data_IF_056769829054
#
_entry.id   IF_056769829054
#
_cell.length_a   1.000
_cell.length_b   1.000
_cell.length_c   1.000
_cell.angle_alpha   90.00
_cell.angle_beta   90.00
_cell.angle_gamma   90.00
#
_symmetry.space_group_name_H-M   'P 1'
#
loop_
_entity.id
_entity.type
_entity.pdbx_description
1 polymer ?
#
# COMPACT_ATOMS: atom_id res chain seq x y z
N UNK A 1 8.20 -12.26 36.20
CA UNK A 1 6.94 -12.22 35.35
C UNK A 1 7.01 -11.20 34.84
N UNK A 2 7.12 -11.17 33.31
CA UNK A 2 7.22 -10.51 32.76
C UNK A 2 6.63 -9.80 31.76
N UNK A 3 5.69 -8.84 31.86
CA UNK A 3 5.04 -8.29 31.34
C UNK A 3 5.08 -8.50 29.87
N UNK A 4 4.70 -9.13 28.84
CA UNK A 4 4.42 -9.36 27.47
C UNK A 4 4.25 -7.78 26.88
N UNK A 5 4.60 -7.03 26.04
CA UNK A 5 4.41 -5.80 25.81
C UNK A 5 3.50 -5.76 25.16
N UNK A 6 2.20 -4.81 24.78
CA UNK A 6 0.80 -5.65 24.28
C UNK A 6 1.36 -5.85 22.16
N UNK A 7 1.04 -6.75 22.41
CA UNK A 7 1.38 -7.15 20.54
C UNK A 7 0.30 -6.14 19.35
N UNK A 8 1.02 -5.12 19.46
CA UNK A 8 0.66 -3.91 18.45
C UNK A 8 0.63 -4.82 17.10
N UNK A 9 -0.72 -4.60 16.44
CA UNK A 9 -0.56 -4.94 14.95
C UNK A 9 -0.02 -4.01 14.02
N UNK A 10 0.46 -4.91 13.05
CA UNK A 10 1.07 -3.75 11.92
C UNK A 10 0.48 -4.18 10.66
N UNK A 11 0.70 -3.33 9.74
CA UNK A 11 0.68 -3.30 8.05
C UNK A 11 2.06 -3.55 7.72
N UNK A 12 2.59 -4.24 6.42
CA UNK A 12 3.39 -4.21 5.54
C UNK A 12 3.54 -3.58 4.04
N UNK A 13 3.88 -2.77 3.51
CA UNK A 13 3.85 -3.19 2.14
C UNK A 13 5.20 -4.02 1.45
N UNK A 14 5.43 -4.88 0.84
CA UNK A 14 6.84 -5.28 0.34
C UNK A 14 6.58 -4.86 -0.79
N UNK A 15 7.47 -4.18 -1.84
CA UNK A 15 7.66 -4.18 -3.33
C UNK A 15 9.13 -4.88 -3.58
N UNK A 16 8.53 -5.71 -4.84
CA UNK A 16 9.81 -6.86 -5.29
C UNK A 16 9.81 -6.13 -6.50
N UNK A 17 11.22 -6.18 -6.85
CA UNK A 17 11.78 -5.77 -8.62
C UNK A 17 12.19 -7.37 -8.99
N UNK A 18 11.63 -7.89 -10.02
CA UNK A 18 12.25 -8.94 -10.55
C UNK A 18 13.27 -8.91 -11.94
N UNK A 19 14.36 -9.60 -12.20
CA UNK A 19 15.16 -9.20 -13.98
C UNK A 19 13.90 -9.61 -14.87
N UNK A 20 13.63 -8.86 -16.02
CA UNK A 20 12.68 -10.00 -17.01
C UNK A 20 12.63 -10.92 -17.35
N UNK A 21 13.86 -11.55 -16.93
CA UNK A 21 13.77 -13.47 -17.22
C UNK A 21 12.97 -13.72 -15.95
N UNK A 22 13.20 -13.10 -14.91
CA UNK A 22 12.48 -13.77 -13.38
C UNK A 22 11.21 -13.98 -13.54
N UNK A 23 10.30 -13.11 -14.73
CA UNK A 23 9.15 -12.60 -14.45
C UNK A 23 8.24 -13.60 -14.84
N UNK A 24 8.37 -14.80 -15.22
CA UNK A 24 7.35 -15.89 -15.68
C UNK A 24 7.54 -16.85 -14.47
N UNK A 25 8.71 -16.92 -13.93
CA UNK A 25 9.01 -17.78 -12.65
C UNK A 25 7.90 -16.97 -11.57
N UNK A 26 8.28 -15.38 -11.03
CA UNK A 26 7.36 -14.92 -10.30
C UNK A 26 6.00 -15.25 -10.30
N UNK A 27 5.31 -15.34 -11.46
CA UNK A 27 3.90 -15.24 -12.34
C UNK A 27 3.55 -16.78 -11.57
N UNK A 28 4.12 -17.78 -12.16
CA UNK A 28 4.10 -19.39 -11.25
C UNK A 28 4.04 -19.45 -9.80
N UNK A 29 5.04 -19.21 -8.81
CA UNK A 29 4.91 -19.07 -7.70
C UNK A 29 4.02 -18.32 -7.01
N UNK A 30 3.08 -17.28 -7.40
CA UNK A 30 2.35 -16.86 -7.02
C UNK A 30 0.90 -17.19 -5.94
N UNK A 31 0.64 -18.75 -6.82
CA UNK A 31 -0.52 -19.48 -6.03
C UNK A 31 0.18 -20.31 -5.11
N UNK A 32 1.31 -20.79 -5.01
CA UNK A 32 2.09 -21.19 -4.33
C UNK A 32 2.82 -20.49 -2.98
N UNK A 33 2.85 -19.28 -3.23
CA UNK A 33 3.47 -18.12 -2.57
C UNK A 33 2.37 -18.20 -1.43
N UNK A 34 0.90 -17.71 -2.25
CA UNK A 34 -0.53 -17.58 -1.92
C UNK A 34 -0.67 -18.77 -0.75
N UNK A 35 -0.56 -19.79 -0.51
CA UNK A 35 -0.70 -20.91 -0.19
C UNK A 35 -0.35 -20.98 0.76
N UNK A 36 1.59 -20.22 0.89
CA UNK A 36 2.46 -20.58 2.04
C UNK A 36 1.71 -19.56 3.25
N UNK A 37 1.57 -18.18 2.66
CA UNK A 37 1.11 -17.02 3.58
C UNK A 37 0.32 -17.69 3.73
N UNK A 38 -0.89 -18.03 3.43
CA UNK A 38 -2.56 -17.92 4.44
C UNK A 38 -1.84 -18.96 5.46
N UNK A 39 -0.76 -19.98 5.49
CA UNK A 39 -0.61 -20.43 6.75
C UNK A 39 -0.05 -20.37 7.46
N UNK A 40 1.03 -18.78 7.14
CA UNK A 40 1.77 -18.29 7.79
C UNK A 40 1.58 -17.42 9.50
N UNK A 41 2.11 -18.37 10.37
CA UNK A 41 1.44 -17.72 11.90
C UNK A 41 1.74 -16.13 12.17
N UNK A 42 0.35 -15.44 12.75
CA UNK A 42 0.62 -14.18 12.86
C UNK A 42 0.50 -13.34 11.76
N UNK A 43 0.33 -14.16 10.42
CA UNK A 43 -0.17 -13.30 9.40
C UNK A 43 -1.63 -13.09 9.51
N UNK A 44 -2.41 -11.77 9.20
CA UNK A 44 -3.72 -11.90 9.69
C UNK A 44 -4.49 -11.84 7.88
N UNK A 45 -4.02 -10.55 7.10
CA UNK A 45 -4.41 -10.45 5.68
C UNK A 45 -3.13 -10.31 4.91
N UNK A 46 -3.31 -10.97 3.65
CA UNK A 46 -1.86 -10.73 2.75
C UNK A 46 -2.98 -10.67 1.20
N UNK A 47 -2.63 -9.78 0.04
CA UNK A 47 -2.99 -9.60 -1.29
C UNK A 47 -1.28 -9.14 -1.60
N UNK A 48 -1.01 -10.04 -2.51
CA UNK A 48 0.10 -10.17 -3.88
C UNK A 48 -0.83 -9.82 -4.95
N UNK A 49 0.01 -8.38 -5.40
CA UNK A 49 0.01 -7.28 -6.55
C UNK A 49 0.51 -7.18 -7.40
N UNK A 50 0.03 -7.24 -8.80
CA UNK A 50 0.61 -6.69 -9.86
C UNK A 50 0.56 -4.94 -9.60
N UNK A 51 1.60 -4.62 -10.16
CA UNK A 51 1.94 -2.96 -10.02
C UNK A 51 1.46 -2.60 -11.50
N UNK A 52 1.36 -0.86 -11.72
CA UNK A 52 1.31 0.07 -12.75
C UNK A 52 2.94 0.53 -12.83
N UNK A 53 3.02 1.11 -14.10
CA UNK A 53 4.43 2.21 -14.44
C UNK A 53 3.31 3.49 -14.13
N UNK A 54 4.66 4.09 -13.28
CA UNK A 54 4.47 5.51 -13.07
C UNK A 54 4.05 5.51 -11.83
N UNK A 55 3.53 6.89 -11.02
CA UNK A 55 2.86 7.16 -9.92
C UNK A 55 0.77 6.55 -10.03
N UNK A 56 0.22 6.67 -11.05
CA UNK A 56 -0.87 6.13 -11.10
C UNK A 56 -1.23 5.07 -11.53
N UNK A 57 -2.39 4.83 -12.28
CA UNK A 57 -3.10 3.28 -13.19
C UNK A 57 -2.68 3.56 -14.38
N UNK A 58 -1.07 3.65 -14.81
CA UNK A 58 -0.67 3.33 -15.94
C UNK A 58 -0.35 1.80 -16.83
N UNK A 59 0.49 1.62 -17.82
CA UNK A 59 0.10 0.19 -17.99
C UNK A 59 0.66 -0.68 -16.79
N UNK A 60 0.25 -1.56 -16.96
CA UNK A 60 1.08 -2.89 -16.36
C UNK A 60 2.52 -3.18 -16.35
N UNK A 61 3.43 -3.24 -14.63
CA UNK A 61 4.69 -3.22 -14.74
C UNK A 61 4.78 -4.61 -14.38
N UNK A 62 5.25 -5.65 -15.69
CA UNK A 62 5.65 -6.95 -15.11
C UNK A 62 6.83 -7.23 -14.33
N UNK A 63 7.95 -6.54 -13.97
CA UNK A 63 9.09 -6.52 -13.67
C UNK A 63 8.70 -6.13 -11.86
N UNK A 64 7.50 -5.72 -11.86
CA UNK A 64 7.79 -4.71 -10.28
C UNK A 64 5.95 -5.46 -9.36
N UNK A 65 6.21 -5.88 -8.40
CA UNK A 65 5.16 -6.75 -7.76
C UNK A 65 4.90 -6.40 -6.26
N UNK A 66 4.27 -6.20 -5.72
CA UNK A 66 3.75 -5.84 -4.26
C UNK A 66 2.57 -6.58 -3.44
N UNK A 67 3.35 -7.33 -2.22
CA UNK A 67 3.12 -8.18 -1.11
C UNK A 67 2.06 -6.62 -0.14
N UNK A 68 0.69 -6.30 -0.09
CA UNK A 68 0.47 -6.07 1.22
C UNK A 68 0.30 -6.94 2.34
N UNK A 69 0.63 -7.02 2.88
CA UNK A 69 0.51 -8.15 4.75
C UNK A 69 -0.09 -7.23 6.16
N UNK A 70 -0.61 -7.71 6.49
CA UNK A 70 -1.33 -7.01 8.18
C UNK A 70 -0.83 -8.41 9.06
N UNK A 71 -0.66 -7.99 10.02
CA UNK A 71 0.52 -9.13 10.98
C UNK A 71 -0.59 -8.77 12.94
N UNK A 72 0.12 -9.46 13.41
CA UNK A 72 -0.53 -9.65 14.72
C UNK A 72 0.50 -8.36 15.63
N UNK A 73 1.72 -8.52 15.01
CA UNK A 73 2.90 -8.06 15.78
C UNK A 73 4.51 -8.08 15.24
N UNK A 74 4.58 -7.27 14.97
CA UNK A 74 6.10 -6.74 14.63
C UNK A 74 6.94 -8.20 14.94
N UNK A 75 6.55 -8.70 16.07
CA UNK A 75 7.56 -9.85 15.80
C UNK A 75 7.50 -11.11 15.01
N UNK A 76 6.10 -11.00 14.80
CA UNK A 76 5.61 -12.09 13.92
C UNK A 76 5.91 -11.70 12.56
N UNK A 77 6.04 -10.49 12.01
CA UNK A 77 6.93 -10.21 10.38
C UNK A 77 7.88 -10.30 10.78
N UNK A 78 8.93 -9.95 11.96
CA UNK A 78 10.32 -10.25 11.58
C UNK A 78 10.57 -11.62 11.61
N UNK A 79 10.12 -13.01 12.28
CA UNK A 79 10.19 -14.31 12.45
C UNK A 79 9.67 -14.44 10.58
N UNK A 80 8.65 -13.96 9.93
CA UNK A 80 8.54 -14.52 8.88
C UNK A 80 9.69 -13.99 8.00
N UNK A 81 10.13 -12.88 8.14
CA UNK A 81 11.15 -11.86 7.41
C UNK A 81 12.59 -12.49 7.27
N UNK A 82 12.64 -13.08 9.02
CA UNK A 82 13.63 -13.82 9.06
C UNK A 82 13.88 -15.48 8.38
N UNK A 83 12.28 -16.06 8.84
CA UNK A 83 12.96 -17.75 8.81
C UNK A 83 11.89 -18.33 7.64
N UNK A 84 10.96 -17.63 7.13
CA UNK A 84 9.68 -17.41 6.02
C UNK A 84 11.02 -18.28 4.31
N UNK A 85 10.05 -19.20 3.94
CA UNK A 85 10.55 -19.88 2.68
C UNK A 85 10.08 -18.75 1.35
N UNK A 86 8.99 -18.09 1.79
CA UNK A 86 8.62 -16.74 0.80
C UNK A 86 9.49 -15.77 1.01
N UNK A 87 9.84 -15.21 2.33
CA UNK A 87 10.68 -14.22 2.55
C UNK A 87 12.06 -14.66 1.94
N UNK A 88 12.49 -15.61 2.27
CA UNK A 88 13.46 -16.35 1.17
C UNK A 88 13.96 -16.34 0.10
N UNK A 89 12.96 -16.39 -0.40
CA UNK A 89 12.59 -16.45 -2.11
C UNK A 89 12.69 -15.51 -2.55
N UNK A 90 11.73 -14.76 -1.90
CA UNK A 90 11.62 -12.62 -2.58
C UNK A 90 12.96 -12.07 -2.32
N UNK A 91 13.94 -12.37 -1.49
CA UNK A 91 14.93 -11.83 -1.02
C UNK A 91 15.74 -12.62 -2.41
N UNK A 92 16.11 -13.77 -2.74
CA UNK A 92 16.59 -14.70 -3.38
C UNK A 92 17.04 -14.38 -5.00
N UNK A 93 15.23 -13.81 -5.37
CA UNK A 93 15.36 -13.44 -6.49
C UNK A 93 15.01 -12.55 -7.06
N UNK A 94 14.53 -11.25 -5.98
CA UNK A 94 14.15 -9.92 -6.56
C UNK A 94 15.75 -9.26 -6.78
N UNK A 95 15.99 -8.47 -7.71
CA UNK A 95 16.97 -7.26 -8.00
C UNK A 95 17.38 -6.51 -6.83
N UNK A 96 15.67 -5.93 -6.70
CA UNK A 96 15.35 -5.09 -5.51
C UNK A 96 14.42 -5.39 -4.55
N UNK A 97 14.30 -4.75 -3.52
CA UNK A 97 13.47 -4.97 -2.49
C UNK A 97 13.19 -3.93 -2.06
N UNK A 98 12.24 -3.30 -1.27
CA UNK A 98 11.75 -2.56 -0.56
C UNK A 98 10.76 -2.89 0.85
N UNK A 99 10.52 -2.96 1.81
CA UNK A 99 9.91 -3.00 2.68
C UNK A 99 9.29 -1.82 3.82
N UNK A 100 7.91 -1.31 3.98
CA UNK A 100 7.22 -0.28 4.45
C UNK A 100 7.02 -1.26 5.36
N UNK A 101 7.34 -0.60 7.04
CA UNK A 101 6.28 -1.24 8.12
C UNK A 101 5.93 0.43 8.43
N UNK A 102 3.93 -0.05 9.08
CA UNK A 102 3.29 0.69 9.03
C UNK A 102 2.00 0.71 9.94
N UNK A 103 1.74 1.45 10.67
CA UNK A 103 0.58 1.13 11.69
C UNK A 103 -0.81 2.24 11.32
N UNK A 104 -2.00 1.19 11.26
CA UNK A 104 -3.21 1.40 11.15
C UNK A 104 -3.43 3.01 12.23
N UNK A 105 -4.24 4.03 11.39
CA UNK A 105 -4.49 4.98 12.30
C UNK A 105 -6.34 5.01 12.07
N UNK A 106 -6.16 5.05 10.92
CA UNK A 106 -8.11 5.30 10.51
C UNK A 106 -8.18 4.53 9.29
N UNK A 107 -9.29 3.83 9.13
CA UNK A 107 -9.86 3.70 7.79
C UNK A 107 -11.46 2.88 8.03
N UNK A 108 -11.88 2.69 6.99
CA UNK A 108 -12.76 1.89 7.06
C UNK A 108 -12.93 1.42 5.52
N UNK A 109 -14.02 0.30 5.28
CA UNK A 109 -14.08 -0.42 3.92
C UNK A 109 -13.74 -1.82 4.36
N UNK A 110 -13.68 -2.70 3.14
CA UNK A 110 -13.26 -3.91 3.33
C UNK A 110 -12.24 -4.23 1.73
N UNK A 111 -11.96 -5.23 1.74
CA UNK A 111 -10.80 -5.62 0.86
C UNK A 111 -11.52 -7.43 0.62
N UNK A 112 -11.75 -7.93 0.24
CA UNK A 112 -12.54 -8.85 -0.69
C UNK A 112 -13.44 -9.68 0.59
N UNK A 113 -14.56 -8.56 1.02
CA UNK A 113 -15.14 -8.80 1.62
C UNK A 113 -14.62 -9.05 3.59
N UNK A 114 -13.38 -8.72 3.23
CA UNK A 114 -12.87 -8.38 4.92
C UNK A 114 -12.46 -7.20 5.71
N UNK A 115 -12.86 -7.01 6.85
CA UNK A 115 -11.05 -5.70 6.92
C UNK A 115 -10.45 -6.32 7.42
N UNK A 116 -9.68 -5.69 6.77
CA UNK A 116 -8.13 -6.15 7.14
C UNK A 116 -7.40 -5.99 8.36
N UNK A 117 -7.99 -4.88 9.05
CA UNK A 117 -7.78 -3.87 10.48
C UNK A 117 -8.67 -4.36 11.67
N UNK A 118 -9.62 -5.26 11.32
CA UNK A 118 -10.60 -5.75 12.13
C UNK A 118 -9.98 -6.14 13.45
N UNK A 119 -10.08 -5.29 14.43
CA UNK A 119 -9.63 -6.00 15.90
C UNK A 119 -8.47 -5.44 16.42
N UNK A 120 -8.01 -4.14 15.88
CA UNK A 120 -7.37 -3.07 15.90
C UNK A 120 -7.44 -2.17 16.59
N UNK A 121 -7.09 -1.40 17.58
CA UNK A 121 -7.03 0.36 18.35
C UNK A 121 -6.44 1.07 17.12
N UNK A 122 -7.87 1.80 16.75
CA UNK A 122 -7.49 3.07 15.93
C UNK A 122 -5.87 3.79 16.88
N UNK A 123 -4.71 4.11 16.19
CA UNK A 123 -4.03 4.57 16.97
C UNK A 123 -4.26 6.33 17.18
N UNK A 124 -4.14 6.65 18.26
CA UNK A 124 -4.48 8.13 18.27
C UNK A 124 -3.68 9.11 17.10
N UNK A 125 -4.63 9.90 16.52
CA UNK A 125 -4.03 10.56 15.69
C UNK A 125 -3.29 11.83 17.01
N UNK A 126 -2.45 11.57 17.38
CA UNK A 126 -1.31 12.05 18.24
C UNK A 126 -1.13 13.68 17.84
N UNK A 127 -0.77 14.30 18.38
CA UNK A 127 -0.68 16.21 18.27
C UNK A 127 -0.11 16.61 17.07
N UNK A 128 0.70 15.56 16.60
CA UNK A 128 1.61 15.72 15.66
C UNK A 128 0.93 15.55 14.18
N UNK A 129 0.51 14.52 14.20
CA UNK A 129 -0.98 14.03 13.28
C UNK A 129 -0.63 15.00 11.83
N UNK A 130 -1.09 16.53 11.89
CA UNK A 130 -0.86 17.22 11.06
C UNK A 130 0.82 17.17 10.46
N UNK A 131 1.55 16.98 10.99
CA UNK A 131 3.18 17.45 10.87
C UNK A 131 3.68 16.06 10.23
N UNK A 132 3.52 15.06 10.31
CA UNK A 132 4.01 13.76 10.97
C UNK A 132 4.21 12.57 9.11
N UNK A 133 4.37 12.14 9.04
CA UNK A 133 4.39 11.29 7.41
C UNK A 133 3.18 10.77 7.73
N UNK A 134 2.62 10.37 6.28
CA UNK A 134 1.58 9.46 6.59
C UNK A 134 1.17 8.64 4.89
N UNK A 135 1.06 7.39 5.01
CA UNK A 135 0.24 6.72 3.68
C UNK A 135 -1.01 6.59 4.25
N UNK A 136 -1.35 6.75 2.40
CA UNK A 136 -2.61 6.67 1.99
C UNK A 136 -2.79 5.67 1.54
N UNK A 137 -3.81 4.43 1.80
CA UNK A 137 -4.11 3.36 0.92
C UNK A 137 -5.55 3.85 1.13
N UNK A 138 -5.63 3.45 -0.93
CA UNK A 138 -7.04 3.77 -1.33
C UNK A 138 -7.37 2.19 -1.75
N UNK A 139 -8.60 1.34 -1.69
CA UNK A 139 -8.36 0.22 -2.90
C UNK A 139 -10.16 0.22 -3.61
N UNK A 140 -10.12 -0.28 -4.58
CA UNK A 140 -11.55 -0.02 -5.07
C UNK A 140 -12.02 -1.86 -5.93
N UNK A 141 -12.77 -2.14 -6.10
CA UNK A 141 -13.57 -2.65 -6.65
C UNK A 141 -14.21 -2.64 -7.58
N UNK A 142 -13.87 -2.00 -8.94
CA UNK A 142 -14.25 -1.18 -10.25
C UNK A 142 -15.91 -2.36 -10.93
N UNK A 143 -16.99 -1.49 -10.82
CA UNK A 143 -18.16 -2.04 -11.82
C UNK A 143 -17.80 -2.27 -13.15
N UNK A 144 -17.95 -2.76 -13.85
CA UNK A 144 -17.48 -2.91 -15.10
C UNK A 144 -17.78 -1.55 -16.01
N UNK A 145 -19.29 -1.69 -16.14
CA UNK A 145 -19.67 -0.26 -16.50
C UNK A 145 -19.30 0.70 -16.36
N UNK A 146 -18.53 1.07 -15.29
CA UNK A 146 -17.68 2.23 -14.82
C UNK A 146 -16.33 2.32 -15.68
N UNK A 147 -15.42 1.08 -15.86
CA UNK A 147 -14.45 0.79 -16.30
C UNK A 147 -14.10 2.29 -17.41
N UNK A 148 -14.18 2.33 -18.03
CA UNK A 148 -14.05 3.99 -19.00
C UNK A 148 -14.31 5.23 -18.40
N UNK A 149 -14.71 5.51 -17.43
CA UNK A 149 -15.39 6.82 -16.54
C UNK A 149 -14.13 6.77 -15.67
N UNK A 150 -14.11 5.75 -15.41
CA UNK A 150 -13.10 5.18 -13.91
C UNK A 150 -11.47 5.74 -14.69
N UNK A 151 -11.26 5.27 -15.81
CA UNK A 151 -9.93 5.42 -16.49
C UNK A 151 -9.64 6.81 -16.61
N UNK A 152 -10.14 7.21 -17.49
CA UNK A 152 -10.22 9.02 -17.99
C UNK A 152 -10.37 9.77 -16.79
N UNK A 153 -11.03 9.31 -15.62
CA UNK A 153 -10.76 10.44 -14.40
C UNK A 153 -9.69 9.82 -13.69
N UNK A 154 -9.03 8.53 -13.70
CA UNK A 154 -7.65 8.13 -13.19
C UNK A 154 -6.80 9.13 -13.86
N UNK A 155 -6.65 9.02 -15.67
CA UNK A 155 -5.88 9.47 -16.27
C UNK A 155 -5.32 10.89 -15.75
N UNK A 156 -6.30 11.83 -15.65
CA UNK A 156 -6.74 13.33 -14.92
C UNK A 156 -5.88 13.35 -13.48
N UNK A 157 -5.94 12.14 -12.72
CA UNK A 157 -5.53 12.58 -11.48
C UNK A 157 -3.99 12.15 -11.16
N UNK A 158 -3.84 11.55 -11.92
CA UNK A 158 -2.15 11.15 -12.64
C UNK A 158 -1.59 12.87 -13.00
N UNK A 159 -1.87 13.36 -13.60
CA UNK A 159 -1.31 14.43 -13.94
C UNK A 159 -1.52 15.84 -12.82
N UNK A 160 -2.38 15.35 -12.00
CA UNK A 160 -2.78 16.28 -10.51
C UNK A 160 -1.60 16.14 -9.42
N UNK A 161 -1.45 14.44 -9.35
CA UNK A 161 -0.46 13.46 -8.19
C UNK A 161 1.19 13.91 -8.72
N UNK A 162 1.25 13.97 -9.79
CA UNK A 162 2.54 14.12 -9.98
C UNK A 162 3.41 15.54 -10.32
N UNK A 163 2.54 16.80 -9.70
CA UNK A 163 2.70 17.87 -9.19
C UNK A 163 2.37 18.22 -7.86
N UNK A 164 1.92 17.46 -7.15
CA UNK A 164 1.85 17.59 -5.92
C UNK A 164 2.65 17.53 -4.88
N UNK A 165 2.51 18.99 -4.31
CA UNK A 165 3.68 18.80 -2.99
C UNK A 165 3.77 18.14 -2.06
N UNK A 166 4.31 17.61 -1.40
CA UNK A 166 4.35 16.55 -0.31
C UNK A 166 4.39 14.88 -0.72
N UNK A 167 3.73 14.99 -1.90
CA UNK A 167 3.54 13.56 -2.33
C UNK A 167 5.08 12.96 -2.35
N UNK A 168 5.60 12.22 -1.74
CA UNK A 168 7.14 11.49 -2.07
C UNK A 168 7.14 10.24 -2.55
N UNK A 169 6.30 9.08 -2.58
CA UNK A 169 5.92 8.18 -3.39
C UNK A 169 4.92 7.78 -3.86
N UNK A 170 4.37 7.20 -4.90
CA UNK A 170 2.98 6.43 -5.00
C UNK A 170 3.15 5.41 -5.89
N UNK A 171 2.37 4.10 -5.21
CA UNK A 171 2.63 3.07 -6.43
C UNK A 171 0.61 2.21 -6.61
N UNK A 172 0.65 2.49 -8.05
CA UNK A 172 -0.71 1.71 -8.29
C UNK A 172 -0.84 0.37 -8.16
N UNK A 173 -1.85 -0.50 -7.88
CA UNK A 173 -1.36 -2.01 -7.99
C UNK A 173 -3.06 -2.66 -8.03
N UNK A 174 -2.56 -3.87 -8.44
CA UNK A 174 -4.08 -4.45 -8.34
C UNK A 174 -3.60 -6.30 -8.25
N UNK A 175 -5.05 -7.00 -8.07
CA UNK A 175 -5.14 -8.47 -8.24
C UNK A 175 -5.68 -8.89 -9.29
N UNK A 176 -6.72 -8.11 -9.66
CA UNK A 176 -6.93 -8.12 -10.84
C UNK A 176 -7.11 -7.32 -11.96
N UNK A 177 -6.37 -7.21 -13.44
CA UNK A 177 -5.69 -5.93 -13.90
C UNK A 177 -7.17 -5.43 -13.92
N UNK A 178 -7.30 -4.10 -13.88
CA UNK A 178 -8.63 -2.80 -14.02
C UNK A 178 -9.30 -3.21 -13.40
N UNK A 179 -9.72 -4.33 -12.63
CA UNK A 179 -10.92 -4.07 -12.13
C UNK A 179 -11.14 -3.80 -10.27
N UNK A 180 -9.96 -4.60 -9.58
CA UNK A 180 -9.64 -4.42 -8.35
C UNK A 180 -7.96 -3.59 -8.21
N UNK A 181 -8.25 -2.95 -7.87
CA UNK A 181 -7.31 -1.52 -7.86
C UNK A 181 -6.88 -1.48 -6.57
N UNK A 182 -5.94 -0.65 -5.88
CA UNK A 182 -5.16 -0.04 -5.04
C UNK A 182 -4.44 0.46 -5.47
N UNK A 183 -4.17 1.68 -4.81
CA UNK A 183 -2.99 2.69 -4.40
C UNK A 183 -2.28 3.09 -3.33
N UNK A 184 -0.96 3.14 -2.87
CA UNK A 184 -0.89 3.21 -1.78
C UNK A 184 -0.01 4.87 -2.12
N UNK A 185 -0.02 5.81 -1.56
CA UNK A 185 0.82 6.88 -1.21
C UNK A 185 1.24 7.81 -0.38
N UNK A 186 3.00 7.54 -0.17
CA UNK A 186 3.66 8.06 0.94
C UNK A 186 3.48 9.51 0.97
N UNK A 187 3.71 10.61 2.15
CA UNK A 187 3.05 11.72 1.82
C UNK A 187 4.09 12.43 3.13
N UNK A 188 4.95 13.56 3.27
CA UNK A 188 5.16 14.16 4.00
C UNK A 188 4.26 14.26 5.12
N UNK A 189 3.43 14.78 5.07
CA UNK A 189 2.41 14.91 6.20
C UNK A 189 1.04 14.89 6.13
N UNK A 190 0.47 14.70 7.63
CA UNK A 190 -0.98 14.54 7.31
C UNK A 190 -1.73 15.74 6.47
N UNK A 191 -0.78 16.94 6.19
CA UNK A 191 -1.62 18.29 6.34
C UNK A 191 -1.23 18.30 4.47
N UNK A 192 -0.46 17.79 4.21
CA UNK A 192 -0.44 17.51 2.35
C UNK A 192 -1.27 16.85 1.72
N UNK A 193 -1.39 15.46 2.72
CA UNK A 193 -3.18 15.06 2.51
C UNK A 193 -4.19 15.72 1.97
N UNK A 194 -4.53 16.34 3.35
CA UNK A 194 -5.78 17.35 3.76
C UNK A 194 -5.29 18.43 2.00
N UNK A 195 -3.97 19.06 2.01
CA UNK A 195 -4.09 19.90 1.01
C UNK A 195 -4.39 18.88 -0.63
N UNK A 196 -4.14 18.30 -0.14
CA UNK A 196 -4.60 17.47 -2.07
C UNK A 196 -5.94 16.88 -1.81
N UNK A 197 -6.37 16.65 -0.51
CA UNK A 197 -7.93 16.45 -1.02
C UNK A 197 -8.58 17.49 -1.24
N UNK A 198 -8.90 18.70 -0.29
CA UNK A 198 -8.73 20.24 -0.38
C UNK A 198 -8.74 20.72 -2.10
N UNK A 199 -7.23 21.20 -2.23
CA UNK A 199 -7.21 21.41 -3.31
C UNK A 199 -7.75 21.45 -4.93
N UNK A 200 -8.14 20.13 -5.13
CA UNK A 200 -8.49 19.59 -6.11
C UNK A 200 -10.30 19.81 -6.05
N UNK A 201 -10.38 21.21 -6.47
CA UNK A 201 -12.28 20.71 -6.84
C UNK A 201 -12.45 18.95 -7.78
N UNK A 202 -11.46 19.14 -8.79
CA UNK A 202 -11.72 18.00 -9.80
C UNK A 202 -11.38 16.79 -8.86
N UNK A 203 -10.96 16.25 -8.28
CA UNK A 203 -10.01 15.16 -7.12
C UNK A 203 -11.92 15.25 -6.29
N UNK A 204 -12.52 15.85 -5.65
CA UNK A 204 -13.66 15.81 -4.56
C UNK A 204 -14.63 15.62 -5.74
N UNK A 205 -14.75 16.46 -6.46
CA UNK A 205 -15.80 16.08 -7.87
C UNK A 205 -15.72 14.75 -8.57
N UNK A 206 -14.57 14.09 -8.53
CA UNK A 206 -14.75 12.83 -9.05
C UNK A 206 -15.20 11.69 -7.77
N UNK A 207 -14.24 11.85 -6.58
CA UNK A 207 -14.58 11.40 -5.87
C UNK A 207 -16.37 11.85 -5.34
N UNK A 208 -16.76 12.87 -5.11
CA UNK A 208 -18.40 12.67 -5.12
C UNK A 208 -19.14 11.88 -6.24
N UNK A 209 -18.92 12.28 -7.52
CA UNK A 209 -19.08 11.64 -8.61
C UNK A 209 -19.17 9.88 -8.75
N UNK A 210 -18.43 9.25 -8.08
CA UNK A 210 -17.82 8.14 -8.15
C UNK A 210 -18.79 7.20 -7.11
N UNK A 211 -19.34 8.22 -5.77
CA UNK A 211 -20.31 7.51 -5.06
C UNK A 211 -21.88 8.32 -5.01
N UNK A 212 -21.97 8.88 -5.88
CA UNK A 212 -23.04 9.16 -6.33
C UNK A 212 -23.44 8.13 -7.62
N UNK A 213 -22.88 7.70 -8.48
CA UNK A 213 -23.01 6.65 -9.73
C UNK A 213 -22.72 5.29 -9.24
N UNK A 214 -21.92 5.00 -7.60
CA UNK A 214 -21.82 3.55 -7.29
C UNK A 214 -20.56 2.87 -8.50
N UNK A 215 -19.62 3.90 -8.42
CA UNK A 215 -18.61 3.02 -9.51
C UNK A 215 -17.92 1.47 -8.57
N UNK A 216 -18.42 1.77 -7.19
CA UNK A 216 -17.07 0.64 -6.73
C UNK A 216 -18.49 -0.54 -6.31
N UNK A 217 -18.29 -1.30 -6.21
CA UNK A 217 -18.72 -2.43 -5.44
C UNK A 217 -18.42 -2.88 -4.14
N UNK A 218 -16.97 -2.23 -3.92
CA UNK A 218 -16.62 -2.52 -2.38
C UNK A 218 -15.30 -1.49 -2.14
N UNK A 219 -15.06 -0.68 -1.57
CA UNK A 219 -13.76 0.09 -1.39
C UNK A 219 -13.33 -0.28 0.34
N UNK A 220 -12.21 -0.17 0.25
CA UNK A 220 -11.20 0.19 1.24
C UNK A 220 -10.31 1.50 1.36
N UNK A 221 -10.42 2.31 2.21
CA UNK A 221 -9.64 3.51 2.74
C UNK A 221 -8.91 3.59 4.12
N UNK A 222 -7.83 3.71 4.36
CA UNK A 222 -6.87 3.07 5.31
C UNK A 222 -5.41 5.01 4.94
N UNK A 223 -5.57 5.11 6.32
CA UNK A 223 -4.44 6.03 6.73
C UNK A 223 -3.86 5.60 7.86
N UNK A 224 -2.53 5.42 7.30
CA UNK A 224 -1.14 4.72 7.94
C UNK A 224 0.07 5.52 8.44
N UNK A 225 0.67 5.52 9.34
CA UNK A 225 1.54 5.79 9.73
C UNK A 225 2.71 5.06 9.34
N UNK A 226 4.24 5.43 8.47
CA UNK A 226 4.94 5.27 8.28
C UNK A 226 5.93 4.47 9.90
N UNK A 227 6.57 3.49 10.05
CA UNK A 227 7.42 3.38 11.40
C UNK A 227 8.82 3.16 10.75
N UNK A 228 9.25 2.18 9.90
CA UNK A 228 10.38 1.99 9.32
C UNK A 228 10.08 1.60 8.19
N UNK A 229 11.07 1.66 7.29
CA UNK A 229 11.56 0.85 5.89
C UNK A 229 12.80 0.50 5.59
N UNK A 230 13.22 -0.56 4.91
CA UNK A 230 14.61 -1.07 5.02
C UNK A 230 14.47 -0.92 3.25
N UNK A 231 15.31 -1.54 2.59
CA UNK A 231 15.84 -1.57 1.50
C UNK A 231 15.92 -0.13 0.15
N UNK A 232 15.26 -0.45 -1.12
CA UNK A 232 14.95 0.46 -2.21
C UNK A 232 13.89 0.41 -3.11
N UNK A 233 13.41 1.64 -3.14
CA UNK A 233 12.25 1.70 -4.49
C UNK A 233 12.93 2.47 -5.74
N UNK A 234 13.35 1.88 -6.67
CA UNK A 234 13.92 2.86 -7.54
C UNK A 234 15.27 3.40 -7.15
N UNK A 235 16.03 2.92 -6.43
CA UNK A 235 17.39 2.82 -5.98
C UNK A 235 16.98 3.95 -4.93
N UNK A 236 16.18 4.23 -4.31
CA UNK A 236 16.13 5.39 -3.19
C UNK A 236 15.29 4.49 -2.14
N UNK A 237 15.54 5.26 -1.05
CA UNK A 237 14.71 4.94 0.52
C UNK A 237 13.88 6.05 0.51
N UNK A 238 12.30 6.14 0.01
CA UNK A 238 11.73 7.11 0.25
C UNK A 238 11.24 8.07 1.60
N UNK A 239 11.43 7.03 2.57
CA UNK A 239 10.85 7.57 4.15
C UNK A 239 12.52 7.79 4.61
N UNK A 240 13.65 7.62 4.59
CA UNK A 240 14.91 8.35 4.97
C UNK A 240 15.09 9.68 5.38
N UNK A 241 14.49 10.07 3.76
CA UNK A 241 14.13 11.61 4.28
C UNK A 241 13.14 12.60 4.77
N UNK A 242 12.22 11.72 5.05
CA UNK A 242 11.00 12.45 5.94
C UNK A 242 11.49 12.06 7.68
N UNK A 243 12.12 10.80 7.69
CA UNK A 243 12.79 10.37 9.06
C UNK A 243 13.94 11.43 9.81
N UNK A 244 14.86 11.41 8.53
CA UNK A 244 15.81 12.34 9.51
C UNK A 244 15.08 13.75 10.08
N UNK A 245 15.66 14.04 11.30
CA UNK A 245 15.77 15.22 12.25
C UNK A 245 15.95 16.22 11.19
N UNK A 246 15.29 17.61 11.05
CA UNK A 246 15.67 18.42 10.23
C UNK A 246 16.85 19.33 10.53
N UNK A 247 17.74 19.47 9.68
CA UNK A 247 18.50 20.00 9.78
C UNK A 247 18.44 21.33 9.23
N UNK A 248 17.67 21.77 10.27
CA UNK A 248 17.66 23.52 9.92
C UNK A 248 19.04 24.35 11.49
#
# INVERSE_FOLDING_TARGET
MTLLAPTSPLAALTLLRYAPRGVPGALLRQGLESMQLARTPGLRFFRLLGTARGRGFGPWEPTRWAAFTVWDSAAALDAFEAHSRVAAGWRARAVEQWTLRMRPVRWHGAWGGVDPFAGFTPGAEDGQGAAAPLVVLTRATLRLRHLRAFRAAAAALEEVLARQEGLVASLAAGEVPLLKQATFSLWQSGAAVRGFAYAGQRHAGVVQRTRREGWYSEELFARLRPLSASGTWDGREPLSALLAPGLN
#
